data_IF_294827226834
#
_entry.id   IF_294827226834
#
_cell.length_a   1.000
_cell.length_b   1.000
_cell.length_c   1.000
_cell.angle_alpha   90.00
_cell.angle_beta   90.00
_cell.angle_gamma   90.00
#
_symmetry.space_group_name_H-M   'P 1'
#
loop_
_entity.id
_entity.type
_entity.pdbx_description
1 polymer ?
#
# COMPACT_ATOMS: atom_id res chain seq x y z
N UNK A 1 -17.80 -8.38 19.70
CA UNK A 1 -17.90 -7.81 20.29
C UNK A 1 -18.12 -6.93 20.47
N UNK A 2 -17.84 -6.49 20.68
CA UNK A 2 -17.57 -5.88 21.26
C UNK A 2 -17.73 -5.14 21.94
N UNK A 3 -18.15 -4.66 22.23
CA UNK A 3 -18.09 -4.13 22.86
C UNK A 3 -18.24 -3.58 23.83
N UNK A 4 -18.52 -3.04 23.92
CA UNK A 4 -18.62 -2.94 23.89
C UNK A 4 -19.06 -1.71 24.65
N UNK A 5 -18.97 -1.67 24.72
CA UNK A 5 -19.55 -2.00 25.08
C UNK A 5 -19.84 -1.34 25.68
N UNK A 6 -19.80 -0.58 25.79
CA UNK A 6 -19.98 -0.86 26.98
C UNK A 6 -19.56 0.16 27.42
N UNK A 7 -20.20 -0.16 27.61
CA UNK A 7 -19.81 0.77 27.71
C UNK A 7 -18.17 1.26 27.91
N UNK A 8 -18.30 1.20 27.49
CA UNK A 8 -16.97 1.46 27.47
C UNK A 8 -16.29 1.05 26.23
N UNK A 9 -15.99 0.32 25.32
CA UNK A 9 -15.99 0.27 24.98
C UNK A 9 -14.98 0.80 23.48
N UNK A 10 -15.30 1.62 23.87
CA UNK A 10 -14.30 2.18 22.29
C UNK A 10 -12.59 1.89 22.51
N UNK A 11 -12.50 1.52 23.76
CA UNK A 11 -11.23 0.93 23.53
C UNK A 11 -10.69 0.12 22.81
N UNK A 12 -11.77 -0.79 22.74
CA UNK A 12 -11.58 -1.80 21.59
C UNK A 12 -10.86 -1.20 20.06
N UNK A 13 -11.89 -0.26 19.58
CA UNK A 13 -11.36 0.35 18.64
C UNK A 13 -10.46 0.60 18.68
N UNK A 14 -9.26 0.60 19.10
CA UNK A 14 -7.80 1.04 19.19
C UNK A 14 -6.85 0.00 18.92
N UNK A 15 -7.27 -1.12 19.58
CA UNK A 15 -6.71 -2.62 19.84
C UNK A 15 -6.00 -3.06 18.36
N UNK A 16 -7.11 -2.69 16.98
CA UNK A 16 -6.85 -3.50 16.44
C UNK A 16 -5.14 -3.11 15.52
N UNK A 17 -5.38 -2.19 15.55
CA UNK A 17 -3.47 -1.43 15.55
C UNK A 17 -2.56 -2.33 16.20
N UNK A 18 -3.17 -2.40 17.47
CA UNK A 18 -1.87 -2.71 18.31
C UNK A 18 -1.62 -4.43 18.51
N UNK A 19 -2.40 -5.03 17.40
CA UNK A 19 -2.34 -6.49 17.23
C UNK A 19 -1.33 -6.76 16.12
N UNK A 20 -0.53 -5.27 15.50
CA UNK A 20 0.49 -5.51 14.59
C UNK A 20 2.06 -5.52 14.92
N UNK A 21 2.89 -6.29 14.41
CA UNK A 21 4.25 -6.58 15.41
C UNK A 21 4.69 -5.42 14.65
N UNK A 22 4.65 -4.13 14.80
CA UNK A 22 5.73 -2.64 14.38
C UNK A 22 7.17 -3.14 14.91
N UNK A 23 8.00 -2.56 13.57
CA UNK A 23 9.48 -2.90 13.88
C UNK A 23 10.20 -2.11 14.92
N UNK A 24 11.55 -2.09 15.15
CA UNK A 24 11.96 -1.18 15.79
C UNK A 24 11.88 0.10 15.79
N UNK A 25 11.21 0.40 14.51
CA UNK A 25 11.42 1.61 13.62
C UNK A 25 9.75 2.59 13.70
N UNK A 26 8.61 1.08 14.51
CA UNK A 26 6.77 1.76 14.17
C UNK A 26 6.86 1.35 13.05
N UNK A 27 7.15 0.89 12.25
CA UNK A 27 7.37 0.72 10.82
C UNK A 27 6.50 -0.58 10.41
N UNK A 28 5.84 -1.34 9.61
CA UNK A 28 5.59 -2.57 8.98
C UNK A 28 5.16 -2.43 7.40
N UNK A 29 5.93 -3.05 6.91
CA UNK A 29 5.69 -3.74 5.43
C UNK A 29 4.32 -3.66 4.76
N UNK A 30 4.33 -3.62 3.55
CA UNK A 30 3.18 -3.22 2.88
C UNK A 30 2.41 -3.93 1.73
N UNK A 31 2.49 -4.91 1.39
CA UNK A 31 1.63 -4.93 -0.32
C UNK A 31 0.96 -4.67 -0.15
N UNK A 32 0.78 -4.03 -1.63
CA UNK A 32 -0.65 -3.25 -2.45
C UNK A 32 -0.77 -4.62 -3.68
N UNK A 33 -1.96 -5.47 -3.55
CA UNK A 33 -2.43 -6.01 -5.02
C UNK A 33 -3.28 -5.40 -5.39
N UNK A 34 -3.50 -5.94 -6.63
CA UNK A 34 -4.64 -5.04 -7.34
C UNK A 34 -6.01 -5.98 -7.72
N UNK A 35 -6.90 -5.36 -6.63
CA UNK A 35 -8.01 -6.74 -6.07
C UNK A 35 -8.71 -7.27 -7.27
N UNK A 36 -8.79 -6.51 -8.84
CA UNK A 36 -9.17 -7.57 -9.51
C UNK A 36 -8.62 -8.28 -10.00
N UNK A 37 -7.40 -8.05 -10.43
CA UNK A 37 -6.28 -9.05 -11.42
C UNK A 37 -5.94 -9.86 -9.89
N UNK A 38 -5.36 -9.66 -8.95
CA UNK A 38 -4.85 -10.74 -8.18
C UNK A 38 -3.37 -10.03 -8.38
N UNK A 39 -2.62 -8.98 -9.32
CA UNK A 39 -1.25 -8.50 -9.66
C UNK A 39 -0.97 -7.78 -8.54
N UNK A 40 0.22 -8.04 -7.98
CA UNK A 40 0.67 -7.27 -6.64
C UNK A 40 1.62 -6.26 -7.76
N UNK A 41 1.35 -4.74 -7.39
CA UNK A 41 1.27 -3.92 -7.70
C UNK A 41 3.10 -3.28 -7.01
N UNK A 42 3.02 -3.25 -5.70
CA UNK A 42 4.05 -2.59 -5.13
C UNK A 42 4.35 -2.93 -3.81
N UNK A 43 5.60 -2.92 -3.24
CA UNK A 43 5.85 -2.76 -1.92
C UNK A 43 5.93 -1.23 -1.13
N UNK A 44 5.75 -1.04 0.15
CA UNK A 44 6.11 -0.11 0.79
C UNK A 44 5.83 -0.11 2.11
N UNK A 45 5.99 1.05 3.23
CA UNK A 45 5.98 0.67 4.57
C UNK A 45 4.54 1.80 4.99
N UNK A 46 4.42 1.40 6.33
CA UNK A 46 3.66 2.38 7.13
C UNK A 46 3.88 2.23 8.77
N UNK A 47 3.73 3.60 8.99
CA UNK A 47 4.11 3.70 10.56
C UNK A 47 2.42 3.99 11.18
N UNK A 48 2.37 3.40 12.25
CA UNK A 48 1.02 3.31 12.93
C UNK A 48 0.02 4.90 12.13
N UNK A 49 0.32 5.84 11.93
CA UNK A 49 -0.92 6.82 11.83
C UNK A 49 -1.44 6.79 10.14
N UNK A 50 -0.34 6.20 9.18
CA UNK A 50 -0.28 5.82 7.82
C UNK A 50 -1.53 4.73 7.79
N UNK A 51 -1.31 3.65 8.55
CA UNK A 51 -2.12 2.58 8.16
C UNK A 51 -3.50 3.56 9.36
N UNK A 52 -3.37 4.25 10.19
CA UNK A 52 -5.17 4.50 10.44
C UNK A 52 -5.77 5.17 9.64
N UNK A 53 -4.80 6.26 8.55
CA UNK A 53 -5.43 6.88 7.83
C UNK A 53 -5.57 6.29 6.47
N UNK A 54 -4.98 4.91 6.19
CA UNK A 54 -5.28 4.27 4.96
C UNK A 54 -6.98 3.81 5.49
N UNK A 55 -7.21 3.17 6.79
CA UNK A 55 -8.77 2.38 6.64
C UNK A 55 -9.48 3.38 7.45
N UNK A 56 -9.26 5.07 7.63
CA UNK A 56 -9.90 5.70 7.24
C UNK A 56 -11.10 6.23 6.00
N UNK A 57 -9.62 5.99 5.42
CA UNK A 57 -10.00 7.25 4.30
C UNK A 57 -10.25 5.93 3.04
N UNK A 58 -10.14 4.72 2.91
CA UNK A 58 -9.75 3.84 2.17
C UNK A 58 -9.60 4.26 1.13
N UNK A 59 -8.45 4.87 1.19
CA UNK A 59 -7.08 4.84 0.35
C UNK A 59 -5.91 4.66 0.85
N UNK A 60 -4.81 4.61 0.06
CA UNK A 60 -3.62 4.19 0.65
C UNK A 60 -2.87 5.36 1.20
N UNK A 61 -2.18 5.16 2.21
CA UNK A 61 -1.25 6.59 2.75
C UNK A 61 -0.05 5.45 3.13
N UNK A 62 0.81 5.45 2.67
CA UNK A 62 1.97 5.16 3.39
C UNK A 62 3.45 5.75 3.95
N UNK A 63 4.31 5.44 4.41
CA UNK A 63 4.86 6.36 4.69
C UNK A 63 6.39 6.37 4.18
N UNK A 64 6.98 7.55 3.67
CA UNK A 64 8.64 7.52 3.37
C UNK A 64 9.19 7.55 4.48
N UNK A 65 10.08 6.44 4.12
CA UNK A 65 11.34 6.06 4.81
C UNK A 65 12.39 7.08 4.96
N UNK A 66 12.54 7.48 3.28
CA UNK A 66 13.97 8.26 2.97
C UNK A 66 13.06 9.70 3.27
N UNK A 67 12.33 9.88 3.05
CA UNK A 67 11.96 11.49 3.90
C UNK A 67 11.34 11.80 5.08
N UNK A 68 10.87 10.62 5.49
CA UNK A 68 10.43 10.22 7.35
C UNK A 68 8.93 11.19 7.23
N UNK A 69 8.12 11.00 6.66
CA UNK A 69 6.58 11.91 6.72
C UNK A 69 6.12 10.74 5.68
N UNK A 70 4.49 10.85 6.06
CA UNK A 70 3.46 9.87 5.35
C UNK A 70 3.72 10.65 3.84
N UNK A 71 3.15 9.77 2.91
CA UNK A 71 2.84 10.21 1.75
C UNK A 71 1.66 9.07 0.81
N UNK A 72 0.52 10.48 0.95
CA UNK A 72 -0.72 9.81 0.29
C UNK A 72 -0.19 9.28 -1.18
N UNK A 73 -0.58 7.95 -1.77
CA UNK A 73 -0.11 7.51 -2.51
C UNK A 73 -1.21 8.26 -4.02
N UNK A 74 -0.83 9.03 -5.04
CA UNK A 74 -1.53 9.55 -6.09
C UNK A 74 -1.49 10.70 -5.94
N UNK A 75 -0.91 11.36 -4.80
CA UNK A 75 -1.75 12.67 -4.37
C UNK A 75 -0.57 13.82 -5.69
N UNK A 76 0.35 13.31 -5.97
CA UNK A 76 1.39 14.25 -7.33
C UNK A 76 0.52 13.83 -8.56
N UNK A 77 0.63 12.37 -8.79
CA UNK A 77 0.51 11.97 -10.06
C UNK A 77 -0.96 11.42 -10.53
N UNK A 78 -2.29 11.56 -9.69
CA UNK A 78 -3.35 11.38 -9.35
C UNK A 78 -3.63 9.48 -9.40
N UNK A 79 -2.61 8.79 -9.49
CA UNK A 79 -2.87 7.55 -9.78
C UNK A 79 -3.17 6.77 -7.96
N UNK A 80 -4.02 7.23 -7.76
CA UNK A 80 -4.86 7.41 -6.28
C UNK A 80 -5.00 5.47 -5.93
N UNK A 81 -4.71 4.74 -4.96
CA UNK A 81 -5.06 3.85 -4.37
C UNK A 81 -6.32 3.51 -3.47
N UNK A 82 -7.56 3.08 -4.41
CA UNK A 82 -8.95 2.35 -3.85
C UNK A 82 -8.77 1.85 -2.69
N UNK A 83 -8.60 0.85 -1.35
CA UNK A 83 -8.38 0.50 -0.60
C UNK A 83 -9.43 -0.23 -0.73
N UNK A 84 -9.99 -1.72 -0.83
CA UNK A 84 -11.44 -2.26 -0.87
C UNK A 84 -10.72 -3.38 0.62
N UNK A 85 -9.82 -3.80 0.89
CA UNK A 85 -9.42 -4.83 2.24
C UNK A 85 -8.33 -4.61 2.75
N UNK A 86 -8.12 -4.55 3.82
CA UNK A 86 -6.54 -4.80 4.91
C UNK A 86 -6.61 -6.32 5.43
N UNK A 87 -5.27 -6.40 5.26
CA UNK A 87 -5.60 -8.16 5.56
C UNK A 87 -3.77 -7.97 6.20
N UNK A 88 -3.84 -8.95 7.57
CA UNK A 88 -2.54 -9.00 8.08
C UNK A 88 -2.44 -10.57 7.66
N UNK A 89 -0.98 -10.39 7.91
CA UNK A 89 -0.65 -11.94 7.56
C UNK A 89 -0.76 -12.77 9.10
N UNK A 90 -0.10 -14.03 8.77
CA UNK A 90 -0.16 -14.82 9.92
C UNK A 90 0.48 -14.31 10.98
N UNK A 91 1.35 -14.04 11.29
CA UNK A 91 2.24 -13.59 12.70
C UNK A 91 2.22 -12.16 12.34
N UNK A 92 1.51 -11.74 12.30
CA UNK A 92 1.13 -10.34 12.25
C UNK A 92 2.17 -8.81 11.85
N UNK A 93 3.32 -9.32 10.82
CA UNK A 93 4.13 -7.96 10.56
C UNK A 93 3.95 -7.85 9.34
N UNK A 94 3.23 -8.34 8.45
CA UNK A 94 2.88 -7.98 6.69
C UNK A 94 1.45 -7.70 6.32
N UNK A 95 1.41 -6.10 6.23
CA UNK A 95 -0.02 -5.63 5.82
C UNK A 95 -0.38 -5.85 4.39
N UNK A 96 -1.55 -6.66 3.84
CA UNK A 96 -1.63 -6.41 2.21
C UNK A 96 -2.33 -6.10 1.95
N UNK A 97 -2.74 -4.78 1.10
CA UNK A 97 -4.28 -4.01 0.44
C UNK A 97 -4.37 -4.68 -0.63
N UNK A 98 -5.96 -4.86 -0.90
CA UNK A 98 -6.67 -5.01 -1.56
C UNK A 98 -6.87 -3.98 -2.40
N UNK A 99 -7.02 -3.59 -3.77
CA UNK A 99 -6.98 -2.16 -3.87
C UNK A 99 -7.06 -1.83 -5.37
N UNK A 100 -7.88 -0.89 -5.77
CA UNK A 100 -7.78 -0.32 -7.20
C UNK A 100 -6.81 0.48 -7.32
N UNK A 101 -6.48 0.42 -8.46
CA UNK A 101 -5.20 1.74 -9.02
C UNK A 101 -5.78 2.26 -9.95
N UNK A 102 -6.62 3.52 -9.36
CA UNK A 102 -6.94 4.70 -10.24
C UNK A 102 -5.61 5.75 -10.96
N UNK A 103 -6.52 6.44 -12.00
CA UNK A 103 -6.09 7.92 -12.61
C UNK A 103 -5.46 7.01 -14.02
N UNK A 104 -5.09 5.48 -14.33
CA UNK A 104 -4.93 5.25 -15.87
C UNK A 104 -5.32 3.59 -15.89
N UNK A 105 -5.54 3.10 -17.14
CA UNK A 105 -6.55 1.90 -17.78
C UNK A 105 -5.73 1.34 -18.21
N UNK A 106 -4.72 0.13 -17.77
CA UNK A 106 -4.71 -0.54 -16.88
C UNK A 106 -4.22 0.61 -16.02
N UNK A 107 -4.25 0.15 -14.43
CA UNK A 107 -3.68 0.63 -13.68
C UNK A 107 -2.07 1.17 -13.32
N UNK A 108 -1.28 1.98 -13.13
CA UNK A 108 -0.21 2.51 -13.12
C UNK A 108 0.75 2.68 -11.35
N UNK A 109 1.29 1.05 -11.06
CA UNK A 109 1.47 1.87 -9.74
C UNK A 109 2.82 2.03 -9.66
N UNK A 110 3.59 2.17 -10.51
CA UNK A 110 4.72 2.46 -10.60
C UNK A 110 5.20 3.40 -10.93
N UNK A 111 6.26 4.26 -10.18
CA UNK A 111 6.77 6.18 -11.15
C UNK A 111 7.54 5.59 -11.98
N UNK A 112 7.77 4.94 -12.49
CA UNK A 112 8.37 4.38 -13.65
C UNK A 112 7.40 4.30 -15.50
N UNK A 113 6.06 4.05 -15.05
CA UNK A 113 5.12 4.48 -16.20
C UNK A 113 4.41 3.01 -16.07
N UNK A 114 4.91 2.04 -15.17
CA UNK A 114 4.47 0.68 -15.22
C UNK A 114 3.59 0.00 -14.10
N UNK A 115 2.27 -0.80 -14.96
CA UNK A 115 1.25 -1.64 -13.84
C UNK A 115 1.99 -1.77 -12.54
N UNK A 116 3.16 -2.65 -12.49
CA UNK A 116 3.79 -3.00 -11.18
C UNK A 116 4.95 -2.58 -11.26
N UNK A 117 5.59 -2.63 -9.93
CA UNK A 117 7.01 -2.05 -9.60
C UNK A 117 7.59 -3.38 -9.77
N UNK A 118 7.07 -4.70 -9.55
CA UNK A 118 7.78 -5.50 -10.15
C UNK A 118 7.73 -5.97 -11.59
N UNK A 119 8.84 -5.50 -12.26
CA UNK A 119 9.05 -6.17 -13.40
C UNK A 119 9.65 -6.17 -14.25
N UNK A 120 10.93 -6.32 -13.37
CA UNK A 120 11.97 -7.03 -13.59
C UNK A 120 11.98 -8.75 -13.24
N UNK A 121 12.61 -9.65 -14.25
CA UNK A 121 12.61 -10.81 -13.99
C UNK A 121 14.29 -11.37 -13.90
N UNK A 122 14.53 -12.07 -13.58
CA UNK A 122 15.71 -12.60 -13.40
C UNK A 122 15.51 -14.07 -14.62
N UNK A 123 16.87 -13.52 -15.28
CA UNK A 123 17.23 -14.03 -17.38
C UNK A 123 18.78 -14.50 -17.07
N UNK A 124 19.06 -15.62 -16.71
CA UNK A 124 20.66 -16.49 -16.72
C UNK A 124 21.39 -15.15 -16.28
N UNK A 125 21.14 -14.82 -15.42
CA UNK A 125 21.74 -13.88 -13.96
C UNK A 125 21.41 -13.02 -14.29
N UNK A 126 20.59 -12.30 -14.76
CA UNK A 126 20.48 -10.90 -15.28
C UNK A 126 18.91 -10.16 -15.07
N UNK A 127 18.79 -9.11 -14.33
CA UNK A 127 17.68 -8.70 -14.41
C UNK A 127 17.31 -8.03 -15.38
N UNK A 128 15.83 -8.10 -16.13
CA UNK A 128 14.73 -8.08 -17.25
C UNK A 128 14.18 -7.29 -16.79
N UNK A 129 14.06 -6.24 -17.65
CA UNK A 129 12.48 -5.38 -17.67
C UNK A 129 11.53 -6.22 -18.63
N UNK A 130 10.47 -6.93 -17.88
CA UNK A 130 9.56 -7.52 -18.64
C UNK A 130 8.25 -6.92 -19.02
N UNK A 131 7.95 -5.82 -18.46
CA UNK A 131 6.62 -5.09 -18.41
C UNK A 131 6.64 -4.02 -19.25
N UNK A 132 5.90 -3.53 -19.91
CA UNK A 132 5.65 -2.24 -20.71
C UNK A 132 5.69 -1.31 -19.89
N UNK A 133 6.42 0.30 -20.18
CA UNK A 133 6.22 1.38 -19.73
C UNK A 133 4.73 1.48 -20.30
N UNK A 134 3.49 1.93 -19.93
CA UNK A 134 2.54 2.40 -20.14
C UNK A 134 2.60 3.58 -20.45
N UNK A 135 2.93 4.55 -19.55
CA UNK A 135 3.09 6.21 -20.03
C UNK A 135 3.86 6.66 -19.54
N UNK A 136 4.37 7.42 -20.12
CA UNK A 136 6.01 7.79 -20.56
C UNK A 136 5.63 9.01 -18.89
N UNK A 137 7.27 8.40 -17.48
CA UNK A 137 6.82 9.22 -16.81
C UNK A 137 6.96 10.73 -16.27
N UNK A 138 7.23 11.07 -17.72
CA UNK A 138 7.39 12.88 -17.60
C UNK A 138 5.95 13.19 -17.92
N UNK A 139 4.94 12.51 -18.40
CA UNK A 139 3.98 13.08 -18.53
C UNK A 139 2.49 13.33 -17.13
N UNK A 140 3.33 11.71 -16.33
CA UNK A 140 2.93 11.86 -14.80
C UNK A 140 3.26 12.67 -14.18
N UNK A 141 4.25 13.02 -13.60
CA UNK A 141 4.83 13.66 -12.35
C UNK A 141 5.05 15.30 -13.17
N UNK A 142 4.12 16.29 -13.96
CA UNK A 142 4.50 17.36 -14.03
C UNK A 142 4.74 18.41 -13.20
#
# INVERSE_FOLDING_TARGET
MNVASLCGFKIDIMNWLDNIKWDDKGLVPVIAQENASGDVLMFAWMNREALEKTAELQRAVYFSRSRNKLWFKGEESGHVQQVHDIRLDCDNDVVLLKVTQLGHEPGIACHTGRHSCFYQSLHNGQWQPVDPVLKDPETIYK
#
